data_IF_539188513135
#
_entry.id   IF_539188513135
#
_cell.length_a   1.000
_cell.length_b   1.000
_cell.length_c   1.000
_cell.angle_alpha   90.00
_cell.angle_beta   90.00
_cell.angle_gamma   90.00
#
_symmetry.space_group_name_H-M   'P 1'
#
loop_
_entity.id
_entity.type
_entity.pdbx_description
1 polymer ?
#
# COMPACT_ATOMS: atom_id res chain seq x y z
N UNK A 1 40.37 4.72 -18.82
CA UNK A 1 39.48 4.18 -18.54
C UNK A 1 39.61 2.98 -18.01
N UNK A 2 40.56 2.58 -18.20
CA UNK A 2 41.04 0.81 -17.92
C UNK A 2 40.59 0.69 -16.15
N UNK A 3 40.96 1.47 -15.37
CA UNK A 3 40.96 1.10 -13.61
C UNK A 3 39.38 1.12 -13.20
N UNK A 4 38.68 2.11 -14.18
CA UNK A 4 37.30 1.90 -13.78
C UNK A 4 36.71 0.76 -14.01
N UNK A 5 36.78 0.19 -15.00
CA UNK A 5 36.20 -1.17 -15.45
C UNK A 5 36.59 -2.25 -14.23
N UNK A 6 37.99 -2.61 -14.13
CA UNK A 6 38.38 -3.20 -13.38
C UNK A 6 37.54 -3.33 -11.97
N UNK A 7 37.47 -2.29 -11.12
CA UNK A 7 36.69 -2.08 -9.60
C UNK A 7 35.47 -2.00 -10.17
N UNK A 8 34.56 -1.93 -11.31
CA UNK A 8 33.00 -2.33 -10.95
C UNK A 8 32.86 -3.51 -10.84
N UNK A 9 33.68 -4.22 -11.84
CA UNK A 9 33.87 -6.25 -12.03
C UNK A 9 34.02 -6.48 -10.25
N UNK A 10 34.73 -5.84 -9.63
CA UNK A 10 35.20 -6.32 -8.58
C UNK A 10 34.02 -6.33 -7.63
N UNK A 11 33.29 -5.21 -7.69
CA UNK A 11 32.08 -4.84 -6.96
C UNK A 11 30.98 -5.72 -7.59
N UNK A 12 31.20 -6.27 -8.72
CA UNK A 12 30.06 -7.41 -9.08
C UNK A 12 29.86 -8.82 -8.59
N UNK A 13 31.31 -8.98 -8.58
CA UNK A 13 31.61 -10.16 -7.83
C UNK A 13 31.73 -10.72 -6.29
N UNK A 14 31.51 -9.49 -6.09
CA UNK A 14 31.45 -9.65 -4.66
C UNK A 14 29.86 -9.30 -4.09
N UNK A 15 29.09 -8.91 -5.09
CA UNK A 15 27.98 -8.12 -4.38
C UNK A 15 27.02 -9.66 -4.89
N UNK A 16 27.45 -10.76 -6.20
CA UNK A 16 26.55 -11.95 -6.76
C UNK A 16 27.27 -13.17 -6.69
N UNK A 17 28.18 -12.79 -6.03
CA UNK A 17 29.02 -14.37 -5.31
C UNK A 17 29.52 -15.26 -6.65
N UNK A 18 30.21 -16.23 -6.73
CA UNK A 18 30.78 -16.82 -8.09
C UNK A 18 29.11 -17.10 -8.56
N UNK A 19 28.84 -16.46 -9.96
CA UNK A 19 27.57 -17.16 -10.00
C UNK A 19 28.28 -18.48 -11.54
N UNK A 20 27.45 -19.47 -10.65
CA UNK A 20 27.87 -20.80 -11.34
C UNK A 20 27.51 -20.04 -12.66
N UNK A 21 28.01 -20.97 -13.43
CA UNK A 21 28.14 -20.17 -15.33
C UNK A 21 26.59 -21.78 -15.67
N UNK A 22 26.50 -22.45 -14.47
CA UNK A 22 25.58 -23.38 -15.00
C UNK A 22 23.78 -22.95 -14.25
N UNK A 23 23.31 -22.17 -14.36
CA UNK A 23 22.05 -21.72 -14.35
C UNK A 23 21.98 -22.27 -15.39
N UNK A 24 21.01 -23.36 -15.66
CA UNK A 24 20.24 -24.21 -16.79
C UNK A 24 18.71 -23.06 -16.15
N UNK A 25 18.48 -22.23 -17.52
CA UNK A 25 17.42 -21.74 -17.47
C UNK A 25 16.43 -22.23 -18.31
N UNK A 26 15.41 -23.46 -17.40
CA UNK A 26 14.40 -24.14 -17.51
C UNK A 26 14.20 -23.23 -19.13
N UNK A 27 14.64 -23.90 -20.48
CA UNK A 27 13.51 -23.30 -21.71
C UNK A 27 12.14 -24.27 -21.78
N UNK A 28 11.24 -23.01 -21.12
CA UNK A 28 9.91 -23.63 -20.97
C UNK A 28 9.01 -23.64 -22.72
N UNK A 29 9.14 -25.02 -23.13
CA UNK A 29 8.84 -25.17 -24.12
C UNK A 29 7.33 -25.14 -24.70
N UNK A 30 6.54 -24.67 -23.49
CA UNK A 30 4.72 -24.17 -23.63
C UNK A 30 4.87 -23.21 -23.51
N UNK A 31 4.26 -22.76 -24.66
CA UNK A 31 3.36 -21.81 -25.04
C UNK A 31 2.59 -20.88 -24.42
N UNK A 32 2.51 -19.91 -23.73
CA UNK A 32 1.82 -18.88 -22.70
C UNK A 32 0.25 -19.18 -23.45
N UNK A 33 -0.28 -20.10 -21.72
CA UNK A 33 -1.77 -20.19 -22.20
C UNK A 33 -2.73 -19.15 -22.64
N UNK A 34 -3.68 -19.48 -23.54
CA UNK A 34 -4.15 -18.30 -24.21
C UNK A 34 -5.12 -17.77 -22.79
N UNK A 35 -5.07 -16.29 -22.64
CA UNK A 35 -5.91 -15.70 -21.80
C UNK A 35 -7.29 -15.43 -22.29
N UNK A 36 -8.34 -15.88 -21.83
CA UNK A 36 -9.64 -15.90 -22.14
C UNK A 36 -10.12 -14.50 -21.46
N UNK A 37 -10.24 -13.58 -22.20
CA UNK A 37 -11.42 -12.66 -21.57
C UNK A 37 -12.60 -12.79 -21.42
N UNK A 38 -13.14 -13.26 -20.62
CA UNK A 38 -14.42 -13.82 -20.26
C UNK A 38 -15.21 -12.26 -20.18
N UNK A 39 -16.40 -11.83 -20.84
CA UNK A 39 -17.11 -10.68 -21.14
C UNK A 39 -17.94 -11.14 -19.96
N UNK A 40 -17.98 -10.11 -19.23
CA UNK A 40 -18.91 -9.97 -17.88
C UNK A 40 -20.01 -9.14 -18.13
N UNK A 41 -21.13 -9.50 -18.71
CA UNK A 41 -22.25 -8.68 -18.36
C UNK A 41 -22.61 -8.21 -17.53
N UNK A 42 -22.53 -6.82 -17.46
CA UNK A 42 -23.01 -6.64 -15.96
C UNK A 42 -25.11 -6.11 -16.09
N UNK A 43 -25.48 -6.93 -15.50
CA UNK A 43 -26.98 -7.06 -15.42
C UNK A 43 -27.29 -6.08 -14.50
N UNK A 44 -27.87 -4.70 -15.10
CA UNK A 44 -28.62 -3.52 -14.41
C UNK A 44 -30.25 -4.16 -14.12
N UNK A 45 -30.63 -4.05 -13.10
CA UNK A 45 -31.48 -4.10 -12.54
C UNK A 45 -32.06 -3.52 -12.06
N UNK A 46 -33.49 -2.49 -12.55
CA UNK A 46 -34.18 -1.37 -12.63
C UNK A 46 -35.19 -1.30 -11.00
N UNK A 47 -34.87 -0.92 -10.32
CA UNK A 47 -36.14 -0.81 -8.95
C UNK A 47 -36.87 0.37 -9.46
N UNK A 48 -38.22 0.13 -9.45
CA UNK A 48 -39.37 1.45 -9.67
C UNK A 48 -39.89 1.44 -8.39
N UNK A 49 -39.72 2.91 -7.50
CA UNK A 49 -39.85 2.53 -6.54
C UNK A 49 -40.40 4.17 -5.86
N UNK A 50 -41.53 4.32 -6.23
CA UNK A 50 -42.75 5.72 -5.77
C UNK A 50 -42.43 6.36 -4.78
N UNK A 51 -41.72 7.77 -4.94
CA UNK A 51 -41.84 8.85 -4.26
C UNK A 51 -43.40 8.97 -3.46
N UNK A 52 -42.86 9.18 -2.30
CA UNK A 52 -44.02 9.95 -1.13
C UNK A 52 -43.59 10.74 -0.18
N UNK A 53 -42.74 12.26 0.51
CA UNK A 53 -42.09 12.50 1.64
C UNK A 53 -41.15 13.66 1.13
N UNK A 54 -41.41 14.78 0.99
CA UNK A 54 -40.79 15.81 1.09
C UNK A 54 -40.25 16.10 2.63
N UNK A 55 -39.40 15.56 2.61
CA UNK A 55 -38.08 16.26 3.32
C UNK A 55 -37.00 16.80 3.14
N UNK A 56 -36.81 18.31 3.17
CA UNK A 56 -35.77 18.97 2.83
C UNK A 56 -34.68 18.52 2.74
N UNK A 57 -34.07 17.82 1.28
CA UNK A 57 -32.46 17.37 0.97
C UNK A 57 -31.64 18.45 1.42
N UNK A 58 -31.32 18.85 2.76
CA UNK A 58 -30.02 19.81 3.07
C UNK A 58 -28.83 19.11 2.54
N UNK A 59 -27.71 19.16 2.09
CA UNK A 59 -26.78 18.75 1.71
C UNK A 59 -25.93 18.65 2.87
N UNK A 60 -25.70 17.32 3.61
CA UNK A 60 -24.64 17.81 4.52
C UNK A 60 -23.53 17.63 4.02
N UNK A 61 -22.64 19.02 4.65
CA UNK A 61 -21.63 19.01 4.53
C UNK A 61 -20.65 18.02 4.90
N UNK A 62 -20.06 17.28 3.59
CA UNK A 62 -19.15 16.41 3.72
C UNK A 62 -17.90 17.12 4.04
N UNK A 63 -17.30 16.80 4.75
CA UNK A 63 -15.82 17.44 5.12
C UNK A 63 -14.58 16.41 4.64
N UNK A 64 -14.35 17.01 3.36
CA UNK A 64 -13.39 16.25 2.75
C UNK A 64 -11.90 16.91 3.54
N UNK A 65 -11.15 15.80 3.77
CA UNK A 65 -9.63 16.03 4.24
C UNK A 65 -8.70 15.57 2.54
N UNK A 66 -8.22 16.83 2.54
CA UNK A 66 -6.97 16.42 1.29
C UNK A 66 -5.67 16.20 1.97
N UNK A 67 -5.20 14.80 0.81
CA UNK A 67 -3.97 14.32 1.37
C UNK A 67 -2.98 14.30 0.06
N UNK A 68 -2.06 14.24 0.04
CA UNK A 68 -1.07 14.32 -0.97
C UNK A 68 0.09 12.97 -0.88
N UNK A 69 0.28 12.33 -1.85
CA UNK A 69 0.94 10.93 -1.97
C UNK A 69 2.03 11.66 -2.95
N UNK A 70 3.15 12.01 -2.45
CA UNK A 70 4.34 11.99 -3.24
C UNK A 70 4.95 10.54 -3.57
N UNK A 71 5.60 11.02 -4.73
CA UNK A 71 6.59 9.72 -5.03
C UNK A 71 7.67 10.23 -5.15
N UNK A 72 8.70 9.52 -4.85
CA UNK A 72 9.88 9.71 -5.09
C UNK A 72 11.12 9.23 -5.65
N UNK A 73 11.96 9.88 -7.14
CA UNK A 73 12.96 9.52 -7.81
C UNK A 73 13.36 8.15 -7.51
N UNK A 74 14.31 8.60 -6.12
CA UNK A 74 15.41 7.36 -5.44
C UNK A 74 14.96 7.68 -3.90
N UNK A 75 14.50 6.66 -3.07
CA UNK A 75 14.49 6.99 -1.58
C UNK A 75 15.96 6.42 -2.04
N UNK A 76 16.99 7.40 -1.10
CA UNK A 76 18.39 7.27 -0.68
C UNK A 76 18.49 6.85 1.34
N UNK A 77 19.22 6.30 1.67
CA UNK A 77 19.22 6.37 3.18
C UNK A 77 18.64 7.31 3.99
N UNK A 78 19.65 8.76 3.77
CA UNK A 78 19.50 9.75 4.29
C UNK A 78 18.20 10.51 4.26
N UNK A 79 17.12 10.37 3.16
CA UNK A 79 15.73 10.06 3.32
C UNK A 79 14.95 10.21 4.42
N UNK A 80 15.01 8.59 4.98
CA UNK A 80 13.94 8.16 5.89
C UNK A 80 14.40 8.64 7.39
N UNK A 81 15.89 9.17 7.71
CA UNK A 81 16.59 9.28 8.79
C UNK A 81 15.88 11.26 9.02
N UNK A 82 16.42 11.83 7.41
CA UNK A 82 15.42 12.96 7.72
C UNK A 82 14.49 13.34 8.11
N UNK A 83 13.44 12.40 7.82
CA UNK A 83 12.05 12.40 7.72
C UNK A 83 11.87 12.15 9.02
N UNK A 84 12.51 10.81 9.53
CA UNK A 84 11.82 10.21 10.97
C UNK A 84 12.97 11.01 12.52
N UNK A 85 13.80 11.53 12.00
CA UNK A 85 14.84 11.99 12.88
C UNK A 85 14.85 13.48 13.13
N UNK A 86 14.35 14.39 11.77
CA UNK A 86 14.22 15.54 11.83
C UNK A 86 13.59 16.50 12.90
N UNK A 87 14.14 17.29 13.53
CA UNK A 87 13.44 18.02 14.25
C UNK A 87 11.65 18.81 13.74
N UNK A 88 12.28 19.08 12.53
CA UNK A 88 10.86 19.87 12.16
C UNK A 88 9.74 18.98 12.03
N UNK A 89 9.38 17.89 11.38
CA UNK A 89 8.63 16.80 11.91
C UNK A 89 8.40 15.84 12.83
N UNK A 90 8.63 16.60 14.43
CA UNK A 90 8.99 16.05 15.37
C UNK A 90 7.27 15.76 15.97
N UNK A 91 6.80 17.00 15.48
CA UNK A 91 5.50 17.22 16.42
C UNK A 91 4.59 16.43 15.84
N UNK A 92 4.31 16.12 14.81
CA UNK A 92 3.36 15.01 13.81
C UNK A 92 4.11 13.91 13.56
N UNK A 93 5.04 13.07 14.45
CA UNK A 93 5.29 11.80 14.29
C UNK A 93 5.25 11.55 16.12
N UNK A 94 5.12 12.51 16.70
CA UNK A 94 4.95 12.56 18.34
C UNK A 94 3.27 12.51 18.60
N UNK A 95 2.36 13.23 17.94
CA UNK A 95 1.51 12.72 17.56
C UNK A 95 0.92 12.05 17.33
N UNK A 96 1.37 11.25 16.24
CA UNK A 96 1.39 9.82 15.54
C UNK A 96 1.36 8.83 16.53
N UNK A 97 2.31 8.86 17.37
CA UNK A 97 3.09 7.91 18.19
C UNK A 97 2.23 7.59 19.76
N UNK A 98 2.08 9.14 20.09
CA UNK A 98 0.96 9.40 21.06
C UNK A 98 -0.54 8.93 20.98
N UNK A 99 -0.80 8.46 20.09
CA UNK A 99 -2.22 8.19 19.41
C UNK A 99 -2.11 6.63 18.76
N UNK A 100 -0.85 6.07 19.21
CA UNK A 100 -0.57 4.41 19.26
C UNK A 100 -0.16 4.22 17.44
N UNK A 101 -0.42 5.42 16.23
CA UNK A 101 0.35 4.67 15.70
C UNK A 101 1.56 4.86 15.00
N UNK A 102 1.56 4.33 13.66
CA UNK A 102 3.55 4.13 13.38
C UNK A 102 3.31 5.28 12.22
N UNK A 103 4.27 6.35 12.13
CA UNK A 103 5.21 7.35 10.85
C UNK A 103 4.93 6.54 9.86
N UNK A 104 5.43 5.44 10.02
CA UNK A 104 5.82 4.10 9.10
C UNK A 104 4.44 3.29 8.61
N UNK A 105 4.46 3.21 7.28
CA UNK A 105 3.61 2.25 6.90
C UNK A 105 3.92 1.03 6.75
N UNK A 106 3.13 -0.30 6.70
CA UNK A 106 3.53 -1.75 6.63
C UNK A 106 4.30 -1.61 5.39
N UNK A 107 4.17 -1.03 4.43
CA UNK A 107 4.64 -0.93 3.06
C UNK A 107 5.98 -0.25 3.34
N UNK A 108 6.17 0.44 4.38
CA UNK A 108 7.64 1.14 4.54
C UNK A 108 7.93 2.33 3.96
N UNK A 109 6.56 2.89 3.10
CA UNK A 109 6.13 4.40 3.17
C UNK A 109 6.03 5.47 4.12
N UNK A 110 6.00 6.47 4.19
CA UNK A 110 5.78 7.48 5.37
C UNK A 110 5.13 8.55 5.66
N UNK A 111 4.13 8.31 6.69
CA UNK A 111 3.46 8.94 6.88
C UNK A 111 2.89 9.91 8.01
N UNK A 112 2.52 11.12 6.92
CA UNK A 112 2.31 12.23 8.23
C UNK A 112 1.26 13.16 7.69
N UNK A 113 -0.05 13.09 9.06
CA UNK A 113 -1.18 13.45 8.78
C UNK A 113 -1.76 13.59 9.97
N UNK A 114 -2.93 14.08 10.56
CA UNK A 114 -3.33 14.73 11.64
C UNK A 114 -4.16 12.52 12.18
N UNK A 115 -3.63 12.61 13.76
CA UNK A 115 -4.02 11.13 14.01
C UNK A 115 -5.42 10.82 13.77
N UNK A 116 -6.55 11.66 13.54
CA UNK A 116 -7.64 11.47 13.70
C UNK A 116 -8.11 10.54 12.69
N UNK A 117 -7.52 10.92 11.16
CA UNK A 117 -7.90 10.94 10.18
C UNK A 117 -6.78 9.68 9.55
N UNK A 118 -5.59 9.02 10.61
CA UNK A 118 -5.07 8.23 10.27
C UNK A 118 -5.28 7.10 9.20
N UNK A 119 -6.42 6.52 9.74
CA UNK A 119 -6.98 5.17 9.97
C UNK A 119 -7.99 5.23 8.41
N UNK A 120 -8.89 6.65 8.33
CA UNK A 120 -9.44 6.96 7.14
C UNK A 120 -8.56 6.57 5.60
N UNK A 121 -7.69 7.20 6.27
CA UNK A 121 -6.65 7.92 5.05
C UNK A 121 -6.14 6.37 4.63
N UNK A 122 -5.36 5.29 5.98
CA UNK A 122 -4.78 4.30 4.99
C UNK A 122 -5.73 3.13 4.91
N UNK A 123 -7.14 3.26 5.23
CA UNK A 123 -8.14 2.31 4.55
C UNK A 123 -8.32 2.78 2.92
N UNK A 124 -8.69 4.29 3.11
CA UNK A 124 -8.43 5.03 1.59
C UNK A 124 -7.73 4.08 0.20
N UNK A 125 -6.11 4.75 0.99
CA UNK A 125 -4.76 4.09 0.23
C UNK A 125 -4.85 2.16 -0.16
N UNK A 126 -5.81 1.50 0.75
CA UNK A 126 -5.97 -0.65 0.22
C UNK A 126 -6.89 -0.12 -0.55
N UNK A 127 -8.14 0.93 -0.31
CA UNK A 127 -9.16 0.19 -1.51
C UNK A 127 -8.98 0.70 -2.80
N UNK A 128 -8.22 2.37 -2.86
CA UNK A 128 -7.61 2.30 -4.30
C UNK A 128 -6.76 1.48 -4.83
N UNK A 129 -5.79 0.46 -3.61
CA UNK A 129 -5.14 -0.07 -4.71
C UNK A 129 -3.74 -0.07 -4.98
N UNK A 130 -3.29 1.28 -3.92
CA UNK A 130 -2.12 1.87 -4.27
C UNK A 130 -1.15 1.07 -3.79
N UNK A 131 0.04 0.52 -4.49
CA UNK A 131 0.71 -0.20 -4.49
C UNK A 131 2.38 1.24 -3.63
N UNK A 132 2.01 1.54 -2.20
CA UNK A 132 2.87 2.47 -1.58
C UNK A 132 3.95 1.41 -1.66
N UNK A 133 5.40 2.45 -1.40
CA UNK A 133 6.75 1.72 -1.69
C UNK A 133 7.17 2.37 -0.40
N UNK A 134 8.48 2.70 -0.49
CA UNK A 134 9.48 3.09 0.91
C UNK A 134 10.06 4.75 0.04
N UNK A 135 9.88 4.60 -1.69
CA UNK A 135 9.79 6.30 -2.40
C UNK A 135 8.40 6.99 -2.10
N UNK A 136 7.56 6.36 -1.40
CA UNK A 136 6.16 7.37 -1.00
C UNK A 136 6.07 7.73 0.40
N UNK A 137 5.80 9.26 0.04
CA UNK A 137 5.07 9.66 1.19
C UNK A 137 3.83 10.39 1.50
N UNK A 138 3.36 10.03 2.03
CA UNK A 138 1.58 10.43 2.70
C UNK A 138 1.58 11.81 3.15
N UNK A 139 0.92 12.67 2.81
CA UNK A 139 1.05 13.66 3.90
C UNK A 139 -0.41 14.66 3.65
N UNK A 140 -0.22 15.39 4.71
CA UNK A 140 -1.76 16.58 4.48
C UNK A 140 -1.22 17.34 3.32
N UNK A 141 -2.14 17.92 2.94
CA UNK A 141 -1.78 18.92 2.17
C UNK A 141 -1.33 20.47 2.65
N UNK A 142 -1.92 20.29 3.97
CA UNK A 142 -1.16 21.44 5.00
C UNK A 142 0.19 21.30 5.38
N UNK A 143 0.49 20.15 5.42
CA UNK A 143 2.16 19.74 5.71
C UNK A 143 3.06 19.40 4.59
N UNK A 144 2.54 19.47 3.30
CA UNK A 144 3.21 18.91 1.92
C UNK A 144 4.68 19.77 1.78
N UNK A 145 4.06 21.33 2.00
CA UNK A 145 5.04 22.64 1.82
C UNK A 145 6.58 21.70 3.00
N UNK A 146 5.94 21.83 4.22
CA UNK A 146 6.92 21.82 5.09
C UNK A 146 7.30 20.71 5.30
N UNK A 147 7.27 19.47 4.61
CA UNK A 147 7.86 17.97 4.11
C UNK A 147 8.71 18.35 3.09
N UNK A 148 8.37 18.81 2.10
CA UNK A 148 9.14 19.43 1.20
C UNK A 148 10.43 20.16 1.27
N UNK A 149 10.26 21.15 2.14
CA UNK A 149 11.26 22.21 2.36
C UNK A 149 12.08 21.28 3.57
N UNK A 150 12.05 20.10 4.44
CA UNK A 150 12.61 18.98 5.67
C UNK A 150 13.58 18.35 4.30
N UNK A 151 12.65 17.91 3.03
CA UNK A 151 13.31 17.21 2.25
C UNK A 151 14.70 17.83 1.65
N UNK A 152 14.49 19.10 0.81
CA UNK A 152 15.53 20.26 0.57
C UNK A 152 16.33 20.26 1.28
N UNK A 153 16.43 20.63 2.60
CA UNK A 153 17.29 20.95 3.85
C UNK A 153 18.53 19.85 3.68
N UNK A 154 17.28 18.37 4.12
CA UNK A 154 18.38 17.42 4.33
C UNK A 154 19.01 16.87 2.96
N UNK A 155 18.46 17.03 1.99
CA UNK A 155 19.42 16.98 0.26
C UNK A 155 20.65 17.89 -0.04
N UNK A 156 20.79 19.41 0.89
CA UNK A 156 21.61 20.04 0.66
C UNK A 156 22.65 19.57 1.94
N UNK A 157 22.72 19.49 3.24
CA UNK A 157 23.15 18.84 4.02
C UNK A 157 23.73 17.33 3.64
N UNK A 158 23.42 16.60 2.98
CA UNK A 158 23.80 15.48 2.05
C UNK A 158 25.19 15.83 1.17
N UNK A 159 26.00 15.30 1.30
CA UNK A 159 27.25 15.29 0.57
C UNK A 159 26.70 14.52 -0.85
N UNK A 160 27.39 15.49 -1.96
CA UNK A 160 26.76 15.50 -3.29
C UNK A 160 26.85 13.85 -4.13
N UNK A 161 27.82 13.02 -3.69
CA UNK A 161 27.94 11.43 -3.82
C UNK A 161 26.86 10.94 -3.15
N UNK A 162 26.40 11.10 -2.25
CA UNK A 162 25.36 10.29 -1.40
C UNK A 162 23.56 10.99 -1.71
N UNK A 163 23.67 12.40 -2.07
CA UNK A 163 22.49 12.80 -2.81
C UNK A 163 21.65 12.26 -3.72
N UNK A 164 22.18 12.00 -4.60
CA UNK A 164 21.91 11.18 -5.75
C UNK A 164 20.79 12.54 -6.70
N UNK A 165 20.33 12.02 -7.62
CA UNK A 165 19.54 12.59 -8.44
C UNK A 165 17.77 12.68 -7.52
N UNK A 166 17.71 13.45 -6.83
CA UNK A 166 16.49 13.50 -5.84
C UNK A 166 15.05 14.56 -6.62
N UNK A 167 13.74 14.06 -7.29
CA UNK A 167 13.17 14.57 -7.94
C UNK A 167 11.61 13.80 -7.54
N UNK A 168 11.17 14.83 -7.24
CA UNK A 168 9.12 14.11 -7.08
C UNK A 168 8.87 14.05 -8.66
N UNK A 169 8.80 12.57 -9.00
CA UNK A 169 8.12 11.94 -9.97
C UNK A 169 6.60 12.04 -9.88
N UNK A 170 6.39 12.16 -9.19
CA UNK A 170 4.48 12.03 -9.11
C UNK A 170 4.15 12.49 -7.77
N UNK A 171 2.96 13.05 -8.19
CA UNK A 171 2.22 13.52 -6.92
C UNK A 171 0.63 13.41 -7.15
N UNK A 172 0.13 12.99 -6.61
CA UNK A 172 -1.27 12.44 -6.77
C UNK A 172 -1.75 13.33 -5.36
N UNK A 173 -3.56 13.71 -5.74
CA UNK A 173 -4.35 14.10 -4.97
C UNK A 173 -4.58 13.12 -4.33
N UNK A 174 -5.26 13.11 -3.05
CA UNK A 174 -6.53 12.08 -2.77
C UNK A 174 -7.13 12.86 -1.70
N UNK A 175 -8.78 12.79 -2.01
CA UNK A 175 -9.58 13.47 -0.68
C UNK A 175 -9.69 12.01 0.03
N UNK A 176 -9.94 12.22 1.27
CA UNK A 176 -10.38 11.19 1.97
C UNK A 176 -11.40 11.90 2.84
N UNK A 177 -12.84 11.26 2.92
CA UNK A 177 -14.09 11.73 3.54
C UNK A 177 -13.72 11.10 4.98
N UNK A 178 -13.77 12.67 5.91
CA UNK A 178 -13.92 12.22 7.25
C UNK A 178 -15.34 11.33 7.35
N UNK A 179 -15.45 10.16 7.64
CA UNK A 179 -16.49 9.42 7.99
C UNK A 179 -16.03 10.11 9.11
N UNK A 180 -16.91 10.51 10.32
CA UNK A 180 -16.85 10.37 11.29
C UNK A 180 -17.30 9.04 11.85
N UNK A 181 -16.01 8.11 12.27
CA UNK A 181 -16.32 6.97 13.04
C UNK A 181 -15.87 7.93 14.40
N UNK A 182 -17.03 8.21 14.91
CA UNK A 182 -17.48 8.58 15.95
C UNK A 182 -17.45 7.16 16.71
N UNK A 183 -16.35 6.87 17.51
CA UNK A 183 -16.83 5.40 18.29
C UNK A 183 -17.79 5.60 19.39
N UNK A 184 -19.31 5.71 18.52
CA UNK A 184 -20.30 5.42 19.62
C UNK A 184 -20.14 3.68 19.51
N UNK A 185 -19.83 3.45 20.38
CA UNK A 185 -19.88 1.43 20.72
C UNK A 185 -21.24 1.20 19.83
N UNK A 186 -21.52 1.12 19.01
CA UNK A 186 -22.69 0.04 17.76
C UNK A 186 -21.15 -1.07 17.70
N UNK A 187 -21.58 -1.94 18.59
CA UNK A 187 -21.89 -3.35 18.73
C UNK A 187 -23.20 -3.39 17.90
N UNK A 188 -22.95 -3.30 16.76
CA UNK A 188 -24.65 -3.64 16.15
C UNK A 188 -23.98 -3.50 14.85
N UNK A 189 -23.07 -4.52 14.46
CA UNK A 189 -22.82 -5.56 13.06
C UNK A 189 -24.41 -5.09 12.56
N UNK A 190 -24.37 -4.21 11.60
CA UNK A 190 -25.89 -4.61 10.89
C UNK A 190 -26.37 -6.09 10.50
N UNK A 191 -27.06 -6.11 10.41
CA UNK A 191 -27.49 -8.06 10.43
C UNK A 191 -27.17 -7.90 9.28
N UNK A 192 -26.29 -9.04 8.80
CA UNK A 192 -25.90 -9.54 7.35
C UNK A 192 -27.46 -10.15 7.29
N UNK A 193 -28.14 -9.29 5.82
CA UNK A 193 -28.91 -10.46 5.74
C UNK A 193 -28.59 -10.94 4.81
N UNK A 194 -28.50 -12.78 5.28
CA UNK A 194 -28.39 -13.79 4.18
C UNK A 194 -29.65 -13.90 3.80
N UNK A 195 -30.31 -13.70 2.52
CA UNK A 195 -31.54 -14.54 2.08
C UNK A 195 -30.56 -15.89 1.02
N UNK A 196 -30.64 -16.75 1.99
CA UNK A 196 -30.44 -18.44 1.85
C UNK A 196 -31.00 -18.70 0.69
N UNK A 197 -31.15 -18.31 -0.61
CA UNK A 197 -32.31 -18.91 -1.20
C UNK A 197 -31.50 -20.40 -1.87
N UNK A 198 -32.13 -21.41 -1.41
CA UNK A 198 -31.14 -22.88 -1.63
C UNK A 198 -30.05 -23.31 -1.15
N UNK A 199 -29.80 -23.68 -0.13
CA UNK A 199 -28.64 -24.13 0.49
C UNK A 199 -27.94 -25.10 -0.36
N UNK A 200 -27.21 -24.84 -1.26
CA UNK A 200 -25.59 -26.03 -1.35
C UNK A 200 -24.27 -24.93 -1.49
N UNK A 201 -23.69 -24.75 -0.24
CA UNK A 201 -21.85 -24.09 -0.79
C UNK A 201 -21.50 -25.47 -1.25
N UNK A 202 -21.22 -25.17 -2.60
CA UNK A 202 -20.31 -26.05 -3.82
C UNK A 202 -18.70 -25.35 -3.01
N UNK A 203 -18.13 -25.98 -1.70
CA UNK A 203 -17.03 -26.18 -1.44
C UNK A 203 -16.16 -26.89 -2.90
N UNK A 204 -14.84 -26.34 -3.68
CA UNK A 204 -14.92 -27.00 -4.33
C UNK A 204 -12.94 -27.65 -3.61
N UNK A 205 -13.08 -28.90 -3.39
CA UNK A 205 -12.17 -29.52 -2.63
C UNK A 205 -11.24 -29.87 -3.78
N UNK A 206 -10.06 -29.12 -3.52
CA UNK A 206 -9.14 -29.39 -4.50
C UNK A 206 -8.74 -31.18 -4.33
N UNK A 207 -8.54 -32.39 -5.59
CA UNK A 207 -8.03 -33.43 -5.39
C UNK A 207 -6.63 -34.28 -4.46
N UNK A 208 -6.55 -33.26 -4.17
CA UNK A 208 -4.54 -33.40 -3.96
C UNK A 208 -4.18 -33.65 -1.92
N UNK A 209 -5.50 -33.89 -1.49
CA UNK A 209 -5.73 -34.65 -0.17
C UNK A 209 -5.23 -36.06 -0.60
N UNK A 210 -3.92 -36.46 -1.12
CA UNK A 210 -3.97 -37.80 -0.75
C UNK A 210 -3.79 -38.38 0.56
N UNK A 211 -4.24 -39.06 0.89
CA UNK A 211 -4.85 -39.63 2.50
C UNK A 211 -3.33 -40.81 1.99
N UNK A 212 -2.39 -40.58 3.06
CA UNK A 212 -1.25 -41.47 3.02
C UNK A 212 -1.94 -42.82 4.14
N UNK A 213 -1.78 -43.90 3.27
CA UNK A 213 -2.04 -45.42 3.65
C UNK A 213 -0.97 -45.77 4.97
N UNK A 214 -2.20 -45.59 5.76
CA UNK A 214 -1.60 -46.17 7.20
C UNK A 214 -1.56 -47.45 7.10
N UNK A 215 -0.03 -48.04 6.83
CA UNK A 215 0.69 -49.05 6.86
C UNK A 215 0.90 -49.29 8.21
N UNK A 216 0.26 -50.65 8.82
CA UNK A 216 0.11 -51.07 9.89
C UNK A 216 1.49 -52.11 10.09
N UNK A 217 2.30 -52.56 10.87
CA UNK A 217 3.29 -52.83 10.95
C UNK A 217 2.67 -54.80 11.65
N UNK A 218 3.11 -55.46 10.71
CA UNK A 218 3.25 -56.75 10.60
C UNK A 218 4.25 -57.79 12.14
N UNK A 219 3.64 -58.24 12.55
CA UNK A 219 4.30 -58.86 13.93
C UNK A 219 4.17 -60.49 13.27
N UNK A 220 6.23 -60.58 12.78
CA UNK A 220 6.10 -62.30 12.74
C UNK A 220 8.00 -62.31 13.93
#
# INVERSE_FOLDING_TARGET
NKLGMEKARELYEYVIGDLDEHLDYPVHADSPAPIQVAELEVSASALDGKHIGADEDQPLDICTFPIVVLKLSQSKRWLPSALLEGPELQNEREALVQAGFSPTLPSGAKIFVPPDVYLPVERQLITQGLKLKTSHIVVSADLEEKVMAVVEAAREATARRERGSFKVTTRVEVSVDEAHDSPQATTAQAPVRYEVTRTFIQVAVPSSLYSALSTSPATV
#
